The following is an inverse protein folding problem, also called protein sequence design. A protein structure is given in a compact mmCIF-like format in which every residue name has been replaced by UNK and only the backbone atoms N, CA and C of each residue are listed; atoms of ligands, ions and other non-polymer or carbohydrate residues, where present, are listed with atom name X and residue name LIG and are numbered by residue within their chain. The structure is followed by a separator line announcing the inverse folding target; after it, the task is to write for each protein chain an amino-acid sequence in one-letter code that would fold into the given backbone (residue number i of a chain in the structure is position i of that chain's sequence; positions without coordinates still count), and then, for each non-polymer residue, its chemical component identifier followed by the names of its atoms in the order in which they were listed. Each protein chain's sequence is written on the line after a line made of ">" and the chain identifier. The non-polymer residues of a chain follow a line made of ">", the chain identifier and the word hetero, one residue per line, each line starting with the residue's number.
data_IF_577384146035
#
_entry.id   IF_577384146035
#
_cell.length_a   1.000
_cell.length_b   1.000
_cell.length_c   1.000
_cell.angle_alpha   90.00
_cell.angle_beta   90.00
_cell.angle_gamma   90.00
#
_symmetry.space_group_name_H-M   'P 1'
#
loop_
_entity.id
_entity.type
_entity.pdbx_description
1 polymer ?
#
# COMPACT_ATOMS: atom_id res chain seq x y z
N UNK A 1 6.10 29.22 -9.23
CA UNK A 1 5.78 28.11 -8.25
C UNK A 1 4.18 28.02 -9.03
N UNK A 2 3.94 26.81 -10.30
CA UNK A 2 3.10 26.04 -10.70
C UNK A 2 2.27 25.91 -9.69
N UNK A 3 0.57 26.61 -10.18
CA UNK A 3 0.08 26.58 -9.45
C UNK A 3 -0.68 25.33 -9.14
N UNK A 4 -0.64 25.55 -7.45
CA UNK A 4 -1.70 24.37 -7.07
C UNK A 4 -3.03 24.40 -7.56
N UNK A 5 -3.56 23.11 -8.60
CA UNK A 5 -5.09 23.10 -9.01
C UNK A 5 -5.82 22.37 -7.58
N UNK A 6 -6.89 22.99 -7.38
CA UNK A 6 -7.88 22.84 -6.46
C UNK A 6 -9.08 21.84 -7.49
N UNK A 7 -9.40 20.27 -6.82
CA UNK A 7 -10.44 19.50 -6.97
C UNK A 7 -11.41 20.74 -6.99
N UNK A 8 -12.26 20.67 -7.78
CA UNK A 8 -13.61 21.32 -8.09
C UNK A 8 -14.70 19.69 -7.13
N UNK A 9 -15.26 20.13 -5.97
CA UNK A 9 -16.45 19.05 -5.42
C UNK A 9 -17.35 19.45 -6.37
N UNK A 10 -18.00 19.14 -6.84
CA UNK A 10 -19.33 18.53 -7.79
C UNK A 10 -19.92 17.08 -7.13
N UNK A 11 -21.37 17.15 -7.25
CA UNK A 11 -22.10 16.68 -6.34
C UNK A 11 -21.51 15.08 -6.06
N UNK A 12 -21.48 14.17 -4.99
CA UNK A 12 -20.95 12.82 -4.35
C UNK A 12 -20.02 12.14 -5.85
N UNK A 13 -18.85 12.94 -6.36
CA UNK A 13 -17.92 12.37 -7.14
C UNK A 13 -17.60 11.31 -6.36
N UNK A 14 -16.98 10.14 -7.24
CA UNK A 14 -16.42 9.12 -7.03
C UNK A 14 -15.09 9.80 -6.42
N UNK A 15 -14.78 9.28 -4.81
CA UNK A 15 -13.25 9.91 -4.49
C UNK A 15 -12.34 9.31 -5.08
N UNK A 16 -11.21 10.38 -5.28
CA UNK A 16 -9.75 9.80 -5.95
C UNK A 16 -9.19 8.75 -4.42
N UNK A 17 -8.44 7.71 -4.90
CA UNK A 17 -7.63 7.12 -3.55
C UNK A 17 -6.34 7.03 -3.85
N UNK A 18 -5.20 7.64 -3.01
CA UNK A 18 -4.04 7.99 -3.47
C UNK A 18 -3.85 6.94 -2.23
N UNK A 19 -2.65 6.17 -3.22
CA UNK A 19 -2.49 4.96 -1.58
C UNK A 19 -0.74 5.40 -1.78
N UNK A 20 0.49 5.34 -0.81
CA UNK A 20 1.25 6.41 -0.80
C UNK A 20 1.74 5.24 1.04
N UNK A 21 2.96 4.41 0.05
CA UNK A 21 3.67 3.49 1.26
C UNK A 21 5.08 3.19 0.85
N UNK A 22 5.75 2.98 2.12
CA UNK A 22 7.11 3.03 1.90
C UNK A 22 8.06 1.90 2.04
N UNK A 23 8.85 1.36 1.45
CA UNK A 23 9.64 0.29 1.41
C UNK A 23 10.32 -0.02 2.81
N UNK A 24 10.24 -1.16 3.42
CA UNK A 24 11.09 -1.51 4.84
C UNK A 24 10.68 -0.14 6.22
N UNK A 25 9.96 0.22 5.71
CA UNK A 25 9.03 1.18 7.39
C UNK A 25 8.79 0.48 8.48
N UNK A 26 9.43 0.78 9.24
CA UNK A 26 9.39 -0.22 11.03
C UNK A 26 7.96 1.09 10.92
N UNK A 27 7.15 -0.04 12.36
CA UNK A 27 6.24 0.82 12.76
C UNK A 27 6.13 1.81 13.58
N UNK A 28 7.17 1.87 14.42
CA UNK A 28 8.09 3.22 15.42
C UNK A 28 8.42 4.26 14.77
N UNK A 29 8.99 4.33 13.08
CA UNK A 29 9.58 5.26 12.48
C UNK A 29 9.01 6.40 12.20
N UNK A 30 7.68 6.98 13.45
CA UNK A 30 6.96 8.10 13.38
C UNK A 30 7.04 8.40 13.95
N UNK A 31 7.00 10.08 14.37
CA UNK A 31 6.95 11.12 15.44
C UNK A 31 5.46 10.53 16.51
N UNK A 32 4.74 10.71 15.23
CA UNK A 32 3.47 10.76 15.58
C UNK A 32 3.27 9.09 16.42
N UNK A 33 4.06 8.11 16.49
CA UNK A 33 4.00 6.51 16.97
C UNK A 33 5.16 6.75 17.95
N UNK A 34 5.36 7.89 18.72
CA UNK A 34 6.37 8.11 19.74
C UNK A 34 7.72 8.27 19.93
N UNK A 35 8.13 8.27 18.96
CA UNK A 35 9.56 8.14 18.23
C UNK A 35 10.08 9.77 18.65
N UNK A 36 10.75 10.16 19.77
CA UNK A 36 11.58 11.03 19.88
C UNK A 36 13.07 11.73 19.16
N UNK A 37 13.32 10.87 18.13
CA UNK A 37 14.57 11.54 17.49
C UNK A 37 14.15 11.19 15.68
N UNK A 38 13.03 11.43 15.62
CA UNK A 38 12.53 11.27 14.20
C UNK A 38 11.25 12.08 14.62
N UNK A 39 11.66 13.39 13.02
CA UNK A 39 10.15 14.23 12.94
C UNK A 39 10.02 14.30 11.27
N UNK A 40 8.82 13.67 11.58
CA UNK A 40 8.04 13.68 10.19
C UNK A 40 6.73 14.15 10.19
N UNK A 41 7.04 15.50 10.35
CA UNK A 41 5.34 16.29 10.14
C UNK A 41 4.37 16.28 9.59
N UNK A 42 5.00 16.07 7.96
CA UNK A 42 4.21 15.29 6.91
C UNK A 42 3.11 14.27 7.09
N UNK A 43 3.66 12.88 8.07
CA UNK A 43 2.63 12.06 8.73
C UNK A 43 2.20 12.36 9.51
N UNK A 44 2.79 13.00 10.59
CA UNK A 44 2.37 14.00 11.35
C UNK A 44 1.02 14.48 11.67
N UNK A 45 1.03 14.98 10.63
CA UNK A 45 -0.21 16.11 10.01
C UNK A 45 -1.57 15.08 9.43
N UNK A 46 -1.01 13.86 8.51
CA UNK A 46 -1.88 13.11 8.04
C UNK A 46 -2.62 12.10 9.05
N UNK A 47 -1.93 11.43 10.17
CA UNK A 47 -2.13 11.04 11.22
C UNK A 47 -3.37 11.95 11.57
N UNK A 48 -3.20 13.37 11.74
CA UNK A 48 -4.38 14.01 12.49
C UNK A 48 -5.04 14.75 12.00
N UNK A 49 -5.19 14.69 10.80
CA UNK A 49 -6.76 15.16 10.37
C UNK A 49 -7.10 13.81 9.74
N UNK A 50 -6.57 12.82 10.04
CA UNK A 50 -7.23 11.58 9.52
C UNK A 50 -7.55 10.36 10.94
N UNK A 51 -7.04 8.90 10.61
CA UNK A 51 -7.19 7.68 11.19
C UNK A 51 -6.20 7.53 11.56
N UNK A 52 -5.07 6.82 12.14
CA UNK A 52 -3.72 6.05 12.46
C UNK A 52 -4.50 4.53 13.19
N UNK A 53 -3.98 3.30 11.89
CA UNK A 53 -4.04 2.30 12.80
C UNK A 53 -2.78 1.74 13.64
N UNK A 54 -2.59 1.96 15.13
CA UNK A 54 -1.59 1.57 16.03
C UNK A 54 -1.65 -0.18 15.66
N UNK A 55 -2.00 -0.77 15.31
CA UNK A 55 -2.15 -1.84 15.34
C UNK A 55 -1.89 -2.93 13.91
N UNK A 56 -1.62 -1.93 12.74
CA UNK A 56 -1.73 -2.60 11.42
C UNK A 56 -0.22 -3.55 11.51
N UNK A 57 -0.93 -4.73 10.51
CA UNK A 57 0.24 -5.62 10.42
C UNK A 57 0.58 -5.96 8.76
N UNK A 58 1.96 -7.00 8.35
CA UNK A 58 2.27 -7.19 7.13
C UNK A 58 1.90 -8.44 7.17
N UNK A 59 0.99 -8.94 6.16
CA UNK A 59 0.75 -10.16 5.85
C UNK A 59 1.72 -11.18 5.75
N UNK A 60 2.93 -11.05 4.80
CA UNK A 60 4.13 -11.43 4.87
C UNK A 60 5.46 -10.51 4.28
N UNK A 61 6.40 -10.24 5.88
CA UNK A 61 7.31 -9.50 5.98
C UNK A 61 8.55 -9.37 4.28
N UNK A 62 8.08 -9.78 3.15
CA UNK A 62 8.86 -9.50 2.27
C UNK A 62 8.51 -9.05 0.82
N UNK A 63 9.10 -7.96 0.21
CA UNK A 63 8.42 -7.15 -1.13
C UNK A 63 7.79 -7.46 -1.88
N UNK A 64 7.79 -8.56 -2.71
CA UNK A 64 6.61 -8.81 -3.60
C UNK A 64 5.49 -9.99 -2.64
N UNK A 65 5.49 -10.76 -2.10
CA UNK A 65 3.86 -11.34 -1.50
C UNK A 65 3.66 -9.82 -0.27
N UNK A 66 3.98 -9.29 0.26
CA UNK A 66 3.65 -8.29 1.10
C UNK A 66 2.33 -7.05 -0.22
N UNK A 67 3.00 -6.85 -1.00
CA UNK A 67 2.42 -5.93 -2.14
C UNK A 67 1.43 -7.00 -2.94
N UNK A 68 1.63 -7.88 -3.50
CA UNK A 68 0.58 -8.85 -3.86
C UNK A 68 -0.70 -9.55 -2.70
N UNK A 69 -0.67 -9.18 -1.48
CA UNK A 69 -1.37 -9.50 -0.45
C UNK A 69 -2.29 -8.10 -0.61
N UNK A 70 -1.49 -6.90 -0.64
CA UNK A 70 -2.25 -5.68 -0.43
C UNK A 70 -2.78 -5.52 -2.08
N UNK A 71 -2.48 -5.51 -2.60
CA UNK A 71 -3.22 -5.44 -4.07
C UNK A 71 -4.70 -6.49 -4.39
N UNK A 72 -4.26 -7.35 -3.91
CA UNK A 72 -5.50 -8.58 -4.14
C UNK A 72 -6.72 -8.52 -2.98
N UNK A 73 -6.06 -8.29 -2.60
CA UNK A 73 -6.87 -8.03 -1.14
C UNK A 73 -6.58 -9.63 -0.26
N UNK A 74 -5.77 -10.68 -0.73
CA UNK A 74 -5.93 -12.05 -0.35
C UNK A 74 -4.40 -12.57 0.08
N UNK A 75 -4.49 -13.58 1.02
CA UNK A 75 -3.28 -13.97 1.40
C UNK A 75 -2.29 -14.48 0.72
N UNK A 76 -1.42 -14.99 1.14
CA UNK A 76 0.00 -15.59 0.29
C UNK A 76 -0.38 -16.96 -0.40
N UNK A 77 -1.20 -17.78 0.38
CA UNK A 77 -1.67 -18.85 0.00
C UNK A 77 -2.23 -19.04 -1.09
N UNK A 78 -3.33 -18.03 -1.33
CA UNK A 78 -4.50 -17.73 -2.45
C UNK A 78 -4.06 -16.96 -3.90
N UNK A 79 -3.09 -15.87 -3.63
CA UNK A 79 -2.56 -15.69 -4.33
C UNK A 79 -1.31 -16.11 -4.77
N UNK A 80 -0.67 -16.67 -4.78
CA UNK A 80 0.67 -17.85 -4.60
C UNK A 80 1.87 -16.88 -5.05
N UNK A 81 1.80 -16.29 -4.12
CA UNK A 81 3.28 -15.18 -4.25
C UNK A 81 3.84 -15.00 -3.18
N UNK A 82 4.64 -16.04 -3.04
CA UNK A 82 5.17 -16.72 -1.30
C UNK A 82 6.80 -16.13 -1.12
N UNK A 83 7.22 -15.89 -1.90
CA UNK A 83 8.46 -15.60 -1.76
C UNK A 83 8.47 -14.28 -3.45
N UNK A 84 9.73 -13.26 -2.79
CA UNK A 84 10.01 -12.46 -3.81
C UNK A 84 10.62 -12.87 -5.41
N UNK A 85 11.12 -14.00 -5.84
CA UNK A 85 11.67 -15.08 -6.74
C UNK A 85 10.07 -15.21 -7.42
N UNK A 86 8.70 -15.65 -6.74
CA UNK A 86 7.60 -15.70 -7.52
C UNK A 86 7.13 -14.32 -7.92
N UNK A 87 7.51 -13.43 -7.45
CA UNK A 87 6.75 -12.53 -8.67
C UNK A 87 7.14 -12.45 -9.78
N UNK A 88 8.52 -12.80 -10.26
CA UNK A 88 9.05 -12.82 -11.53
C UNK A 88 8.30 -13.84 -12.57
N UNK A 89 8.51 -14.79 -11.31
CA UNK A 89 7.59 -15.80 -12.24
C UNK A 89 6.37 -16.05 -12.74
N UNK A 90 5.23 -15.42 -11.48
CA UNK A 90 3.94 -15.52 -12.18
C UNK A 90 4.08 -14.15 -12.69
N UNK A 91 4.14 -13.12 -12.99
CA UNK A 91 4.33 -11.99 -13.84
C UNK A 91 4.32 -12.76 -15.37
N UNK A 92 5.72 -13.93 -15.60
CA UNK A 92 5.57 -14.48 -16.61
C UNK A 92 4.38 -15.39 -16.69
N UNK A 93 3.29 -16.16 -15.75
CA UNK A 93 2.58 -16.69 -15.54
C UNK A 93 1.13 -15.78 -15.86
N UNK A 94 1.49 -14.85 -15.46
CA UNK A 94 0.36 -13.62 -15.78
C UNK A 94 0.24 -13.69 -16.99
N UNK A 95 1.34 -12.97 -17.62
CA UNK A 95 1.21 -12.78 -19.15
C UNK A 95 0.93 -14.07 -19.71
N UNK A 96 1.47 -15.10 -19.69
CA UNK A 96 1.09 -16.67 -20.36
C UNK A 96 -0.54 -16.78 -20.08
N UNK A 97 -1.03 -16.32 -19.14
CA UNK A 97 -2.05 -16.72 -18.31
C UNK A 97 -2.94 -15.75 -18.64
N UNK A 98 -3.37 -14.80 -20.15
CA UNK A 98 -3.90 -13.92 -20.26
C UNK A 98 -5.43 -14.03 -20.46
N UNK A 99 -5.25 -15.55 -20.37
CA UNK A 99 -6.97 -16.60 -20.45
C UNK A 99 -7.09 -17.04 -19.02
N UNK A 100 -6.57 -16.64 -18.12
CA UNK A 100 -7.17 -17.15 -17.13
C UNK A 100 -8.31 -16.41 -16.03
N UNK A 101 -9.30 -17.47 -15.90
CA UNK A 101 -10.82 -17.04 -15.60
C UNK A 101 -11.46 -16.49 -14.60
N UNK A 102 -9.81 -16.00 -13.07
CA UNK A 102 -9.82 -16.31 -12.01
C UNK A 102 -10.15 -14.47 -11.85
N UNK A 103 -9.69 -13.46 -13.24
CA UNK A 103 -10.08 -12.17 -13.01
C UNK A 103 -11.41 -11.76 -13.64
N UNK A 104 -12.59 -12.15 -13.42
CA UNK A 104 -13.44 -11.74 -13.51
C UNK A 104 -13.98 -11.49 -11.81
#
# INVERSE_FOLDING_TARGET
>A
MPGLVRAQAGAAARPNIVDIFTDQQFSGAMSCAGNTHLKTPAMDSLAASGVRFARAYCTTPQRSPSRASMLTGRMGHEHGVTVNEDCRNRLKQWLAAADDPFME
#
